data_IF_768048526859
#
_entry.id   IF_768048526859
#
_cell.length_a   1.000
_cell.length_b   1.000
_cell.length_c   1.000
_cell.angle_alpha   90.00
_cell.angle_beta   90.00
_cell.angle_gamma   90.00
#
_symmetry.space_group_name_H-M   'P 1'
#
loop_
_entity.id
_entity.type
_entity.pdbx_description
1 polymer ?
#
# COMPACT_ATOMS: atom_id res chain seq x y z
N UNK A 1 12.66 -2.39 -4.55
CA UNK A 1 13.96 -2.21 -4.78
C UNK A 1 14.44 -0.90 -5.26
N UNK A 2 13.88 -0.64 -6.15
CA UNK A 2 14.66 0.78 -6.98
C UNK A 2 13.79 2.35 -6.19
N UNK A 3 13.36 2.19 -5.28
CA UNK A 3 12.91 3.22 -4.58
C UNK A 3 13.65 3.25 -3.23
N UNK A 4 14.37 2.61 -2.66
CA UNK A 4 15.29 1.98 -1.67
C UNK A 4 16.66 2.39 -2.27
N UNK A 5 16.98 1.43 -3.43
CA UNK A 5 18.69 2.19 -3.96
C UNK A 5 19.00 3.88 -4.36
N UNK A 6 17.79 4.00 -5.04
CA UNK A 6 17.74 6.07 -4.73
C UNK A 6 17.56 6.68 -3.31
N UNK A 7 17.24 5.87 -2.14
CA UNK A 7 17.21 6.50 -1.24
C UNK A 7 18.90 6.17 -0.48
N UNK A 8 19.12 5.17 -0.97
CA UNK A 8 20.79 5.22 -0.09
C UNK A 8 21.42 6.27 -0.62
N UNK A 9 20.90 6.74 -2.25
CA UNK A 9 22.28 7.22 -3.13
C UNK A 9 21.71 8.77 -2.20
N UNK A 10 20.95 8.88 -1.90
CA UNK A 10 19.99 10.42 -1.13
C UNK A 10 19.34 11.11 -2.57
N UNK A 11 18.78 10.43 -3.25
CA UNK A 11 18.63 10.90 -4.55
C UNK A 11 17.14 10.77 -4.46
N UNK A 12 16.72 12.19 -3.97
CA UNK A 12 14.94 12.26 -4.04
C UNK A 12 14.53 12.15 -5.42
N UNK A 13 14.69 13.03 -6.46
CA UNK A 13 14.53 12.70 -7.80
C UNK A 13 14.31 11.38 -8.09
N UNK A 14 14.80 10.66 -8.09
CA UNK A 14 14.95 9.68 -8.59
C UNK A 14 13.82 8.24 -7.62
N UNK A 15 14.00 8.78 -6.51
CA UNK A 15 13.07 8.18 -5.74
C UNK A 15 11.25 8.32 -5.94
N UNK A 16 11.63 9.34 -6.63
CA UNK A 16 9.97 10.02 -7.24
C UNK A 16 9.30 9.39 -8.08
N UNK A 17 10.88 9.48 -8.97
CA UNK A 17 10.41 8.88 -10.65
C UNK A 17 10.21 7.10 -10.00
N UNK A 18 10.93 6.23 -9.67
CA UNK A 18 10.99 5.26 -9.05
C UNK A 18 9.17 4.36 -8.51
N UNK A 19 8.96 5.67 -7.89
CA UNK A 19 7.10 5.03 -6.88
C UNK A 19 6.52 5.40 -7.86
N UNK A 20 6.43 6.25 -9.10
CA UNK A 20 5.80 7.01 -9.85
C UNK A 20 5.73 5.63 -10.92
N UNK A 21 6.64 5.35 -11.15
CA UNK A 21 6.79 3.74 -12.15
C UNK A 21 6.38 2.90 -11.72
N UNK A 22 6.53 2.27 -10.29
CA UNK A 22 5.36 1.32 -9.66
C UNK A 22 4.18 1.80 -9.44
N UNK A 23 3.45 3.03 -9.58
CA UNK A 23 2.67 3.23 -9.46
C UNK A 23 1.48 2.76 -11.15
N UNK A 24 2.65 3.35 -11.79
CA UNK A 24 1.52 3.43 -13.44
C UNK A 24 1.60 2.35 -14.36
N UNK A 25 2.99 1.18 -13.89
CA UNK A 25 3.20 0.18 -14.45
C UNK A 25 3.17 -0.96 -13.72
N UNK A 26 3.10 -0.97 -12.52
CA UNK A 26 2.23 -2.16 -11.57
C UNK A 26 0.88 -1.94 -10.77
N UNK A 27 0.79 -1.11 -9.98
CA UNK A 27 -0.43 -0.86 -9.16
C UNK A 27 -1.48 -1.09 -10.28
N UNK A 28 -1.37 0.45 -11.15
CA UNK A 28 -2.68 0.79 -11.85
C UNK A 28 -3.36 -0.52 -12.50
N UNK A 29 -2.46 -1.25 -13.39
CA UNK A 29 -3.03 -2.26 -14.15
C UNK A 29 -3.47 -3.26 -13.38
N UNK A 30 -2.80 -3.84 -11.99
CA UNK A 30 -3.69 -4.45 -11.66
C UNK A 30 -4.85 -4.23 -10.62
N UNK A 31 -4.82 -2.95 -9.98
CA UNK A 31 -6.55 -2.46 -9.57
C UNK A 31 -7.29 -2.25 -11.01
N UNK A 32 -6.70 -1.78 -11.93
CA UNK A 32 -7.90 -1.92 -13.27
C UNK A 32 -8.45 -3.32 -13.62
N UNK A 33 -7.32 -4.30 -13.29
CA UNK A 33 -8.31 -6.03 -13.74
C UNK A 33 -8.69 -5.88 -12.60
N UNK A 34 -8.65 -5.68 -11.00
CA UNK A 34 -9.81 -6.07 -10.22
C UNK A 34 -11.02 -5.67 -10.43
N UNK A 35 -10.85 -4.07 -10.10
CA UNK A 35 -11.77 -3.21 -10.69
C UNK A 35 -12.92 -4.07 -11.47
N UNK A 36 -12.33 -4.89 -12.81
CA UNK A 36 -13.12 -5.73 -14.03
C UNK A 36 -13.51 -6.72 -13.66
N UNK A 37 -12.31 -7.31 -12.81
CA UNK A 37 -12.94 -8.92 -12.76
C UNK A 37 -14.21 -9.20 -11.60
N UNK A 38 -15.07 -10.43 -11.37
CA UNK A 38 -15.87 -10.97 -10.86
C UNK A 38 -14.94 -11.49 -9.53
N UNK A 39 -13.96 -12.08 -9.65
CA UNK A 39 -13.13 -12.83 -8.62
C UNK A 39 -12.92 -11.73 -7.37
N UNK A 40 -13.11 -12.66 -6.31
CA UNK A 40 -12.67 -12.09 -5.21
C UNK A 40 -11.24 -11.50 -4.74
N UNK A 41 -11.07 -10.92 -5.18
CA UNK A 41 -9.50 -10.26 -4.77
C UNK A 41 -8.98 -9.37 -3.79
N UNK A 42 -8.11 -9.42 -3.15
CA UNK A 42 -7.88 -8.73 -1.98
C UNK A 42 -6.35 -7.59 -2.22
N UNK A 43 -5.68 -6.40 -2.77
CA UNK A 43 -4.73 -6.21 -2.47
C UNK A 43 -4.38 -5.33 -1.49
N UNK A 44 -2.78 -5.45 -1.24
CA UNK A 44 -2.39 -4.67 -0.16
C UNK A 44 -1.20 -4.23 -0.17
N UNK A 45 -0.80 -2.82 -0.33
CA UNK A 45 0.12 -1.91 -1.11
C UNK A 45 1.35 -1.32 0.24
N UNK A 46 2.21 -1.62 0.53
CA UNK A 46 2.89 -1.18 1.57
C UNK A 46 4.52 -1.55 1.22
N UNK A 47 5.30 -0.15 1.79
CA UNK A 47 7.01 -0.77 1.58
C UNK A 47 7.31 -1.94 3.29
N UNK A 48 8.17 -2.40 2.88
CA UNK A 48 8.73 -3.43 3.80
C UNK A 48 9.72 -2.26 4.89
N UNK A 49 10.65 -0.98 4.47
CA UNK A 49 10.55 -0.17 5.96
C UNK A 49 11.00 1.16 5.28
N UNK A 50 11.33 2.13 5.99
CA UNK A 50 11.12 3.24 5.17
C UNK A 50 12.62 3.56 5.22
N UNK A 51 13.32 4.05 4.38
CA UNK A 51 14.83 4.47 3.57
C UNK A 51 14.97 5.83 3.28
N UNK A 52 14.32 7.08 4.68
CA UNK A 52 14.81 8.21 4.03
C UNK A 52 15.93 9.10 3.21
N UNK A 53 15.68 9.61 2.27
CA UNK A 53 17.12 10.28 1.48
C UNK A 53 17.67 10.46 2.15
N UNK A 54 17.27 11.67 3.60
CA UNK A 54 18.30 12.32 4.56
C UNK A 54 19.55 11.42 5.34
N UNK A 55 19.02 10.56 5.47
CA UNK A 55 19.35 9.03 6.55
C UNK A 55 20.49 8.47 5.72
N UNK A 56 19.55 7.82 4.37
CA UNK A 56 20.08 7.02 3.78
C UNK A 56 20.30 5.21 4.09
N UNK A 57 19.39 5.18 5.21
CA UNK A 57 19.56 3.97 5.65
C UNK A 57 18.26 3.73 6.54
N UNK A 58 18.31 1.81 6.13
CA UNK A 58 16.60 1.40 6.82
C UNK A 58 16.65 1.99 8.13
N UNK A 59 15.16 2.61 8.62
CA UNK A 59 14.39 3.14 9.61
C UNK A 59 13.44 2.21 10.22
N UNK A 60 13.16 2.07 11.63
CA UNK A 60 12.22 1.11 11.97
C UNK A 60 10.69 2.15 11.99
N UNK A 61 10.05 3.13 11.83
CA UNK A 61 9.27 4.07 11.58
C UNK A 61 8.29 3.32 10.93
N UNK A 62 7.47 3.34 11.33
CA UNK A 62 6.02 2.75 10.89
C UNK A 62 5.77 2.98 9.58
N UNK A 63 5.43 2.62 8.61
CA UNK A 63 5.10 2.39 6.89
C UNK A 63 4.18 2.56 6.54
N UNK A 64 3.17 3.38 5.94
CA UNK A 64 1.84 3.36 5.01
C UNK A 64 1.28 1.60 4.85
N UNK A 65 0.27 1.81 4.69
CA UNK A 65 -0.37 1.10 3.74
C UNK A 65 -1.85 1.15 3.37
N UNK A 66 -1.71 0.33 2.21
CA UNK A 66 -3.24 0.50 1.91
C UNK A 66 -3.95 -0.72 1.37
N UNK A 67 -5.25 -1.05 1.67
CA UNK A 67 -5.25 -2.02 1.48
C UNK A 67 -7.07 -2.23 1.12
N UNK A 68 -7.44 -2.61 -0.27
CA UNK A 68 -8.18 -2.72 -1.00
C UNK A 68 -8.94 -4.04 -1.79
N UNK A 69 -10.37 -4.70 -1.86
CA UNK A 69 -10.93 -5.57 -2.66
C UNK A 69 -12.40 -4.71 -2.72
N UNK A 70 -13.06 -5.23 -3.92
CA UNK A 70 -13.91 -4.72 -4.29
C UNK A 70 -15.27 -4.59 -3.69
N UNK A 71 -15.73 -3.60 -3.58
CA UNK A 71 -17.02 -3.58 -2.73
C UNK A 71 -16.87 -2.79 -1.17
N UNK A 72 -15.41 -2.68 -0.86
CA UNK A 72 -15.19 -1.67 0.67
C UNK A 72 -15.26 -0.57 0.21
N UNK A 73 -16.37 -0.31 1.49
CA UNK A 73 -16.32 1.14 1.61
C UNK A 73 -14.72 1.88 2.21
N UNK A 74 -14.56 3.30 1.30
CA UNK A 74 -12.99 3.49 1.52
C UNK A 74 -13.07 4.31 2.80
N UNK A 75 -12.26 5.09 3.20
CA UNK A 75 -11.84 5.83 4.88
C UNK A 75 -12.29 7.21 3.66
N UNK A 76 -11.95 8.08 4.51
CA UNK A 76 -11.63 9.26 4.05
C UNK A 76 -9.91 10.00 3.64
N UNK A 77 -9.00 8.58 3.82
CA UNK A 77 -7.89 9.27 3.22
C UNK A 77 -8.14 9.00 1.35
N UNK A 78 -6.89 10.47 1.29
CA UNK A 78 -6.74 10.41 -0.41
C UNK A 78 -5.70 10.35 -1.01
N UNK A 79 -4.59 10.76 -0.22
CA UNK A 79 -3.00 9.83 -0.08
C UNK A 79 -2.31 9.27 0.14
N UNK A 80 -1.57 8.66 -0.66
CA UNK A 80 -0.74 8.04 -0.21
C UNK A 80 0.78 7.89 0.64
N UNK A 81 0.77 8.42 1.88
CA UNK A 81 1.95 8.63 2.88
C UNK A 81 1.93 9.03 3.64
N UNK A 82 2.66 8.83 4.82
CA UNK A 82 2.97 8.49 6.26
C UNK A 82 1.89 9.25 7.18
N UNK A 83 2.01 10.64 6.97
CA UNK A 83 0.66 11.59 7.56
C UNK A 83 0.13 11.37 6.96
N UNK A 84 -0.97 11.21 5.85
CA UNK A 84 -2.27 11.00 5.22
C UNK A 84 -2.91 9.83 6.32
N UNK A 85 -1.90 8.43 5.90
CA UNK A 85 -2.43 7.06 6.61
C UNK A 85 -2.60 6.90 7.50
N UNK A 86 -1.97 8.02 8.77
CA UNK A 86 -2.16 7.55 9.99
C UNK A 86 -3.55 8.01 10.72
N UNK A 87 -4.26 8.86 9.61
CA UNK A 87 -5.67 8.70 10.04
C UNK A 87 -6.59 7.76 9.23
N UNK A 88 -6.26 6.88 9.04
CA UNK A 88 -7.35 5.86 7.93
C UNK A 88 -7.87 4.76 9.26
N UNK A 89 -8.79 4.03 8.54
CA UNK A 89 -10.26 3.26 9.32
C UNK A 89 -9.03 2.40 10.24
N UNK A 90 -7.55 1.52 9.80
CA UNK A 90 -7.36 0.50 10.14
C UNK A 90 -6.02 1.39 11.26
N UNK A 91 -5.70 2.53 11.38
CA UNK A 91 -4.98 3.08 12.55
C UNK A 91 -3.72 2.23 11.63
N UNK A 92 -2.36 2.71 13.26
CA UNK A 92 -1.19 1.60 13.20
C UNK A 92 -1.47 -0.01 13.74
N UNK A 93 -0.53 -0.55 13.27
CA UNK A 93 -1.18 -1.90 13.49
C UNK A 93 0.28 -2.69 13.21
N UNK A 94 0.80 -3.78 14.48
CA UNK A 94 1.77 -5.03 13.86
C UNK A 94 1.60 -5.46 12.35
N UNK A 95 2.70 -5.03 12.05
CA UNK A 95 2.41 -5.69 10.31
C UNK A 95 1.92 -7.74 10.15
N UNK A 96 1.93 -8.11 11.00
CA UNK A 96 1.29 -9.27 11.59
C UNK A 96 0.23 -9.51 11.18
N UNK A 97 -0.74 -8.58 12.12
CA UNK A 97 -2.29 -8.31 11.65
C UNK A 97 -2.58 -8.11 10.32
N UNK A 98 -1.55 -7.30 9.53
CA UNK A 98 -2.10 -7.41 7.88
C UNK A 98 -2.79 -8.36 6.97
N UNK A 99 -1.96 -9.95 7.46
CA UNK A 99 -2.42 -10.64 6.90
C UNK A 99 -3.91 -10.96 7.05
N UNK A 100 -3.74 -11.13 8.54
CA UNK A 100 -5.42 -11.46 9.08
C UNK A 100 -6.51 -10.26 8.27
N UNK A 101 -6.46 -9.17 7.98
CA UNK A 101 -7.21 -8.04 7.42
C UNK A 101 -7.50 -8.21 6.05
N UNK A 102 -6.34 -8.87 5.69
CA UNK A 102 -6.89 -9.41 3.82
C UNK A 102 -7.35 -10.64 3.71
N UNK A 103 -7.28 -11.44 5.05
CA UNK A 103 -8.24 -12.87 4.65
C UNK A 103 -9.54 -12.34 5.12
N UNK A 104 -9.25 -11.26 6.21
CA UNK A 104 -11.31 -11.37 6.54
C UNK A 104 -12.16 -10.46 5.11
N UNK A 105 -11.29 -9.11 4.56
CA UNK A 105 -11.94 -8.73 3.21
C UNK A 105 -12.09 -10.10 2.01
N UNK A 106 -11.32 -10.89 2.30
CA UNK A 106 -12.09 -12.04 1.02
C UNK A 106 -13.04 -13.12 1.75
N UNK A 107 -12.78 -12.99 2.98
CA UNK A 107 -14.47 -13.57 3.72
C UNK A 107 -15.57 -12.81 3.83
N UNK A 108 -15.66 -11.41 3.92
CA UNK A 108 -16.42 -10.58 3.86
C UNK A 108 -17.04 -10.16 2.03
N UNK A 109 -16.19 -10.35 1.34
CA UNK A 109 -16.70 -10.43 -0.26
C UNK A 109 -17.09 -11.74 -0.69
N UNK A 110 -16.73 -12.98 -0.12
CA UNK A 110 -17.78 -13.56 -0.09
C UNK A 110 -18.76 -14.00 0.24
N UNK A 111 -18.67 -13.72 1.11
CA UNK A 111 -20.53 -13.54 2.58
C UNK A 111 -21.26 -12.44 1.65
N UNK A 112 -20.91 -11.43 0.99
CA UNK A 112 -22.02 -10.37 0.33
C UNK A 112 -22.24 -10.86 -1.11
N UNK A 113 -21.24 -12.15 -1.88
CA UNK A 113 -21.90 -12.81 -2.74
C UNK A 113 -23.17 -13.69 -2.73
N UNK A 114 -23.07 -14.48 -1.33
CA UNK A 114 -23.62 -15.25 -1.03
C UNK A 114 -25.60 -14.78 -0.56
#
# INVERSE_FOLDING_TARGET
EAPDEASHEGDLRMKLQAITDIDHRLIAPIYNHIVQSDEPVAIAILPDHPTPVETRIHESEPVPFALYYKGMTPDGVKTFDEASTSNGAYGTMPAKHLMEKMLEAGTDTALRTN
#
